data_IF_958590727205
#
_entry.id   IF_958590727205
#
_cell.length_a   1.000
_cell.length_b   1.000
_cell.length_c   1.000
_cell.angle_alpha   90.00
_cell.angle_beta   90.00
_cell.angle_gamma   90.00
#
_symmetry.space_group_name_H-M   'P 1'
#
loop_
_entity.id
_entity.type
_entity.pdbx_description
1 polymer ?
#
# COMPACT_ATOMS: atom_id res chain seq x y z
N UNK A 1 -1.61 32.41 -11.61
CA UNK A 1 -1.39 31.10 -10.50
C UNK A 1 -3.05 30.38 -11.19
N UNK A 2 -3.22 29.55 -11.05
CA UNK A 2 -4.60 29.08 -11.20
C UNK A 2 -5.04 27.98 -9.85
N UNK A 3 -6.27 28.26 -9.49
CA UNK A 3 -6.49 27.54 -7.98
C UNK A 3 -8.10 26.95 -8.29
N UNK A 4 -8.49 25.62 -8.01
CA UNK A 4 -9.51 24.73 -8.17
C UNK A 4 -9.83 24.36 -6.73
N UNK A 5 -11.30 24.42 -6.60
CA UNK A 5 -11.87 23.44 -5.30
C UNK A 5 -12.80 22.74 -6.15
N UNK A 6 -12.76 20.89 -5.58
CA UNK A 6 -13.85 20.33 -6.42
C UNK A 6 -14.35 19.43 -5.24
N UNK A 7 -15.63 19.60 -4.93
CA UNK A 7 -16.28 18.75 -4.00
C UNK A 7 -16.29 16.95 -5.01
N UNK A 8 -15.45 16.12 -3.60
CA UNK A 8 -15.39 14.50 -4.23
C UNK A 8 -16.71 13.93 -3.63
N UNK A 9 -17.61 12.70 -3.70
CA UNK A 9 -18.26 11.92 -3.38
C UNK A 9 -17.50 11.11 -2.77
N UNK A 10 -17.52 10.56 -1.49
CA UNK A 10 -16.75 10.03 -0.40
C UNK A 10 -15.83 10.37 0.84
N UNK A 11 -16.22 9.72 1.96
CA UNK A 11 -15.01 10.00 2.53
C UNK A 11 -14.88 9.40 3.54
N UNK A 12 -12.96 8.76 2.78
CA UNK A 12 -12.16 7.77 3.56
C UNK A 12 -11.05 8.62 4.57
N UNK A 13 -11.28 9.72 3.93
CA UNK A 13 -10.37 11.08 4.96
C UNK A 13 -11.27 11.06 6.41
N UNK A 14 -9.99 10.99 7.37
CA UNK A 14 -10.18 12.25 8.15
C UNK A 14 -10.14 13.31 8.78
N UNK A 15 -10.28 13.85 9.62
CA UNK A 15 -10.25 15.84 9.51
C UNK A 15 -9.25 16.02 9.58
N UNK A 16 -7.94 15.57 10.20
CA UNK A 16 -6.80 15.43 10.11
C UNK A 16 -5.99 14.51 8.95
N UNK A 17 -6.35 14.48 7.97
CA UNK A 17 -5.33 13.64 7.05
C UNK A 17 -6.01 14.05 5.80
N UNK A 18 -4.83 14.18 5.41
CA UNK A 18 -4.53 15.71 4.00
C UNK A 18 -3.63 14.53 2.98
N UNK A 19 -4.33 13.67 1.32
CA UNK A 19 -3.84 13.27 0.86
C UNK A 19 -3.22 14.37 0.24
N UNK A 20 -1.88 14.03 -0.56
CA UNK A 20 -1.04 14.91 -1.59
C UNK A 20 -0.72 14.42 -2.81
N UNK A 21 -0.59 15.29 -3.38
CA UNK A 21 0.36 14.53 -4.77
C UNK A 21 0.78 15.81 -5.76
N UNK A 22 1.67 15.95 -6.32
CA UNK A 22 2.51 16.90 -7.17
C UNK A 22 2.98 16.75 -8.82
N UNK A 23 2.80 17.45 -9.58
CA UNK A 23 3.29 18.01 -10.73
C UNK A 23 4.82 18.66 -11.18
N UNK A 24 5.87 17.98 -11.70
CA UNK A 24 7.01 18.93 -11.66
C UNK A 24 7.08 18.79 -13.21
N UNK A 25 8.38 19.82 -13.53
CA UNK A 25 8.83 19.50 -14.60
C UNK A 25 9.79 18.50 -15.10
N UNK A 26 10.22 17.95 -14.15
CA UNK A 26 11.28 16.48 -14.20
C UNK A 26 11.46 15.83 -12.79
N UNK A 27 12.36 15.38 -13.45
CA UNK A 27 12.42 14.05 -11.55
C UNK A 27 13.82 15.34 -10.86
N UNK A 28 14.48 15.80 -11.53
CA UNK A 28 15.76 16.88 -10.89
C UNK A 28 15.32 17.37 -9.47
N UNK A 29 15.57 17.14 -8.25
CA UNK A 29 15.00 17.82 -7.06
C UNK A 29 15.53 19.06 -7.02
N UNK A 30 16.59 19.08 -7.41
CA UNK A 30 17.55 20.90 -7.55
C UNK A 30 17.30 21.94 -8.45
N UNK A 31 17.07 21.07 -9.70
CA UNK A 31 16.62 21.79 -10.86
C UNK A 31 15.16 21.94 -11.66
N UNK A 32 14.88 21.06 -11.08
CA UNK A 32 13.26 21.13 -11.58
C UNK A 32 12.43 21.80 -10.88
N UNK A 33 11.11 22.26 -11.85
CA UNK A 33 9.95 23.12 -10.79
C UNK A 33 8.85 22.52 -10.37
N UNK A 34 7.92 23.07 -9.32
CA UNK A 34 6.97 22.59 -8.79
C UNK A 34 6.19 23.36 -9.59
N UNK A 35 5.40 22.26 -10.37
CA UNK A 35 4.10 22.83 -10.96
C UNK A 35 2.59 23.25 -10.79
N UNK A 36 2.61 21.97 -10.21
CA UNK A 36 0.85 21.92 -9.56
C UNK A 36 1.20 21.03 -7.57
N UNK A 37 0.64 21.82 -7.01
CA UNK A 37 0.15 21.65 -5.80
C UNK A 37 -1.41 20.98 -5.35
N UNK A 38 -1.68 19.41 -5.98
CA UNK A 38 -2.58 18.56 -5.73
C UNK A 38 -2.68 18.08 -3.76
N UNK A 39 -3.84 18.66 -3.62
CA UNK A 39 -4.93 18.16 -1.84
C UNK A 39 -6.10 17.47 -2.05
N UNK A 40 -6.05 16.58 -1.19
CA UNK A 40 -7.44 16.24 -0.73
C UNK A 40 -7.75 16.24 0.58
N UNK A 41 -8.59 17.06 1.18
CA UNK A 41 -9.02 17.34 2.56
C UNK A 41 -10.33 17.43 2.94
N UNK A 42 -10.73 17.17 4.14
CA UNK A 42 -12.26 17.52 4.70
C UNK A 42 -12.59 18.91 4.71
N UNK A 43 -13.45 19.23 4.54
CA UNK A 43 -14.09 20.97 5.36
C UNK A 43 -14.96 20.34 4.79
N UNK A 44 -16.38 21.24 6.13
CA UNK A 44 -17.64 21.32 6.78
C UNK A 44 -18.51 19.84 6.13
N UNK A 45 -17.17 18.82 6.75
CA UNK A 45 -17.79 17.58 7.00
C UNK A 45 -18.20 16.57 5.49
N UNK A 46 -17.18 17.18 4.06
CA UNK A 46 -16.93 16.85 3.03
C UNK A 46 -16.17 17.26 2.63
N UNK A 47 -15.51 15.97 1.52
CA UNK A 47 -13.87 15.93 0.80
C UNK A 47 -14.09 16.67 -0.44
N UNK A 48 -12.87 17.50 -0.34
CA UNK A 48 -12.48 18.60 -1.60
C UNK A 48 -11.12 18.11 -2.09
N UNK A 49 -11.08 18.59 -3.42
CA UNK A 49 -9.70 18.00 -4.17
C UNK A 49 -9.67 19.69 -4.22
N UNK A 50 -8.38 20.31 -3.84
CA UNK A 50 -7.95 21.39 -4.11
C UNK A 50 -6.52 21.49 -4.63
N UNK A 51 -6.72 21.77 -5.68
CA UNK A 51 -5.25 22.14 -7.00
C UNK A 51 -4.85 23.49 -7.00
N UNK A 52 -3.20 23.80 -7.13
CA UNK A 52 -2.82 25.40 -7.03
C UNK A 52 -1.75 24.69 -8.84
N UNK A 53 -1.70 25.29 -9.79
CA UNK A 53 -1.32 25.69 -10.50
C UNK A 53 -0.45 26.71 -10.89
N UNK A 54 0.96 26.44 -10.81
CA UNK A 54 1.87 27.10 -10.87
C UNK A 54 1.52 27.76 -12.46
N UNK A 55 1.50 29.09 -13.35
CA UNK A 55 1.58 29.46 -14.43
C UNK A 55 2.96 29.17 -14.96
N UNK A 56 3.68 29.65 -14.28
CA UNK A 56 5.38 30.39 -14.59
C UNK A 56 6.24 29.82 -13.00
N UNK A 57 7.99 29.37 -13.36
CA UNK A 57 8.29 29.60 -12.16
C UNK A 57 8.25 30.52 -11.05
N UNK A 58 7.94 31.61 -11.18
CA UNK A 58 7.68 32.51 -9.87
C UNK A 58 7.06 32.56 -9.32
N UNK A 59 5.36 31.86 -9.68
CA UNK A 59 4.78 31.25 -8.95
C UNK A 59 5.25 30.23 -7.53
N UNK A 60 6.04 29.30 -8.55
CA UNK A 60 6.47 27.99 -7.47
C UNK A 60 6.80 28.47 -6.11
N UNK A 61 7.01 29.94 -5.32
CA UNK A 61 7.02 29.96 -4.05
C UNK A 61 5.46 30.15 -3.30
N UNK A 62 4.54 30.33 -4.26
CA UNK A 62 3.06 30.26 -3.51
C UNK A 62 2.55 29.25 -3.59
N UNK A 63 3.06 27.91 -3.77
CA UNK A 63 2.56 26.62 -3.49
C UNK A 63 3.29 26.15 -2.66
N UNK A 64 4.81 26.59 -2.76
CA UNK A 64 5.13 26.41 -0.90
C UNK A 64 5.01 26.81 -0.25
N UNK A 65 4.01 28.00 -0.28
CA UNK A 65 3.55 28.69 1.35
C UNK A 65 2.40 28.31 1.74
N UNK A 66 1.79 27.22 0.64
CA UNK A 66 -0.04 26.64 0.44
C UNK A 66 0.67 25.39 0.86
N UNK A 67 1.51 24.89 0.53
CA UNK A 67 2.22 23.53 1.00
C UNK A 67 2.14 23.46 2.25
N UNK A 68 2.81 24.77 3.23
CA UNK A 68 3.66 24.79 4.29
C UNK A 68 2.53 25.43 5.44
N UNK A 69 1.46 25.47 5.16
CA UNK A 69 0.23 26.13 5.62
C UNK A 69 -0.75 25.12 5.97
N UNK A 70 -1.29 23.99 4.60
CA UNK A 70 -2.04 22.93 4.50
C UNK A 70 -1.00 21.83 5.85
N UNK A 71 0.15 21.33 5.51
CA UNK A 71 0.72 19.99 5.95
C UNK A 71 0.58 20.33 7.79
N UNK A 72 0.26 21.31 7.95
CA UNK A 72 0.40 21.68 10.00
C UNK A 72 -0.58 20.55 10.42
N UNK A 73 0.27 20.13 11.67
CA UNK A 73 -0.68 18.81 12.19
C UNK A 73 -1.67 18.16 11.31
N UNK A 74 -1.28 17.32 9.99
CA UNK A 74 -2.01 16.78 9.11
C UNK A 74 -1.66 15.15 8.92
N UNK A 75 -1.98 14.48 8.71
CA UNK A 75 -1.15 12.97 8.68
C UNK A 75 -1.39 12.93 7.16
N UNK A 76 -0.25 12.53 6.67
CA UNK A 76 0.30 13.00 4.98
C UNK A 76 0.10 11.31 4.52
N UNK A 77 -1.14 11.28 3.09
CA UNK A 77 -1.16 10.30 2.64
C UNK A 77 -0.66 10.67 1.52
N UNK A 78 -0.34 9.81 0.97
CA UNK A 78 0.54 9.42 -0.39
C UNK A 78 0.98 8.13 -1.46
N UNK A 79 0.94 8.57 -2.81
CA UNK A 79 1.20 7.17 -3.53
C UNK A 79 2.87 7.13 -3.48
N UNK A 80 3.84 6.66 -2.77
CA UNK A 80 5.51 7.08 -3.43
C UNK A 80 5.58 8.07 -2.94
N UNK A 81 4.90 9.00 -2.12
CA UNK A 81 5.59 10.29 -2.02
C UNK A 81 6.57 10.53 -0.89
N UNK A 82 7.00 9.49 0.00
CA UNK A 82 8.23 9.44 0.72
C UNK A 82 9.17 9.09 -0.16
N UNK A 83 9.35 8.96 -1.32
CA UNK A 83 10.47 8.78 -2.10
C UNK A 83 10.56 10.18 -2.98
N UNK A 84 9.38 10.57 -3.46
CA UNK A 84 9.37 11.47 -4.44
C UNK A 84 8.98 12.78 -3.83
N UNK A 85 7.34 12.89 -4.09
CA UNK A 85 6.93 14.46 -3.56
C UNK A 85 7.55 15.01 -2.26
N UNK A 86 7.33 14.83 -1.00
CA UNK A 86 8.33 15.03 0.26
C UNK A 86 9.71 15.31 0.16
N UNK A 87 10.74 14.59 -0.63
CA UNK A 87 12.07 14.88 -0.63
C UNK A 87 11.67 16.12 -2.09
N UNK A 88 11.22 16.21 -2.72
CA UNK A 88 11.24 16.94 -3.64
C UNK A 88 10.71 18.24 -3.47
N UNK A 89 9.36 18.80 -2.50
CA UNK A 89 9.17 19.99 -1.78
C UNK A 89 10.12 20.45 -0.96
N UNK A 90 10.67 19.38 0.06
CA UNK A 90 12.01 19.69 0.70
C UNK A 90 12.79 20.52 0.04
N UNK A 91 13.53 19.83 -0.65
CA UNK A 91 14.28 20.41 -1.89
C UNK A 91 13.99 21.71 -2.41
N UNK A 92 12.68 22.19 -3.15
CA UNK A 92 12.76 23.55 -3.36
C UNK A 92 12.09 24.56 -2.25
N UNK A 93 11.81 23.83 -1.12
CA UNK A 93 11.49 24.72 0.17
C UNK A 93 13.09 25.17 0.61
N UNK A 94 13.80 24.79 0.11
CA UNK A 94 15.63 25.14 0.56
C UNK A 94 16.16 25.69 -0.34
N UNK A 95 15.48 25.73 -1.98
CA UNK A 95 16.60 25.93 -3.09
C UNK A 95 15.68 27.99 -2.64
N UNK A 96 14.09 27.91 -2.16
CA UNK A 96 13.42 29.13 -1.41
C UNK A 96 14.49 29.78 -0.20
N UNK A 97 14.65 29.16 0.39
CA UNK A 97 15.43 29.69 1.49
C UNK A 97 14.42 29.45 2.89
N UNK A 98 13.41 28.39 2.10
CA UNK A 98 12.18 28.04 3.38
C UNK A 98 13.08 26.73 4.18
N UNK A 99 12.20 26.51 5.73
CA UNK A 99 12.65 25.51 6.22
C UNK A 99 11.91 24.44 5.34
N UNK A 100 12.85 22.42 5.48
CA UNK A 100 12.21 21.61 5.00
C UNK A 100 11.46 21.20 6.45
N UNK A 101 10.17 20.93 5.89
CA UNK A 101 9.34 20.09 6.55
C UNK A 101 9.18 18.32 6.32
N UNK A 102 9.18 17.90 8.01
CA UNK A 102 8.84 16.54 7.78
C UNK A 102 7.29 16.62 8.97
N UNK A 103 6.41 15.36 8.12
CA UNK A 103 5.04 15.04 8.45
C UNK A 103 5.73 14.43 9.98
N UNK A 104 5.17 14.70 11.24
CA UNK A 104 5.15 13.96 12.21
C UNK A 104 4.36 12.42 12.10
N UNK A 105 3.83 12.30 11.04
CA UNK A 105 2.88 11.20 10.33
C UNK A 105 2.81 11.21 8.71
N UNK A 106 3.01 9.97 8.65
CA UNK A 106 2.67 9.82 7.04
C UNK A 106 2.54 8.39 6.75
N UNK A 107 1.63 7.91 5.52
CA UNK A 107 1.28 6.52 5.31
C UNK A 107 1.26 7.28 3.63
N UNK A 108 2.61 5.91 3.06
CA UNK A 108 2.86 6.04 1.43
C UNK A 108 2.37 4.92 1.15
N UNK A 109 1.06 4.74 0.61
CA UNK A 109 0.59 3.89 0.25
C UNK A 109 1.04 2.51 -0.43
N UNK A 110 1.47 3.09 -1.79
CA UNK A 110 2.96 2.18 -2.44
C UNK A 110 3.64 1.06 -1.51
N UNK A 111 4.14 1.99 -0.14
CA UNK A 111 4.93 0.87 0.72
C UNK A 111 4.42 0.04 1.34
N UNK A 112 3.25 0.04 2.22
CA UNK A 112 2.07 -0.77 1.84
C UNK A 112 2.14 -1.93 0.99
N UNK A 113 1.51 -1.24 0.28
CA UNK A 113 1.15 -2.48 -1.10
C UNK A 113 2.69 -3.14 -0.83
N UNK A 114 3.68 -2.75 -1.37
CA UNK A 114 5.09 -3.22 -1.20
C UNK A 114 5.13 -4.41 -0.11
N UNK A 115 4.95 -4.01 0.82
CA UNK A 115 5.01 -5.22 1.93
C UNK A 115 4.25 -6.40 1.69
N UNK A 116 2.91 -5.75 1.21
CA UNK A 116 1.79 -6.85 1.02
C UNK A 116 3.07 -7.81 -0.15
N UNK A 117 3.28 -7.45 -1.17
CA UNK A 117 3.69 -7.96 -2.44
C UNK A 117 4.35 -9.51 -2.22
N UNK A 118 4.81 -9.87 -0.77
CA UNK A 118 4.98 -11.53 -0.73
C UNK A 118 3.48 -12.44 -0.53
N UNK A 119 2.40 -11.41 -0.46
CA UNK A 119 1.46 -12.65 -0.51
C UNK A 119 0.24 -12.61 -1.75
N UNK A 120 0.72 -11.19 -2.39
CA UNK A 120 -0.04 -11.08 -3.89
C UNK A 120 0.69 -10.41 -5.17
N UNK A 121 0.28 -11.04 -6.63
CA UNK A 121 0.68 -10.78 -7.21
C UNK A 121 0.01 -9.30 -8.37
N UNK A 122 0.85 -8.42 -8.38
CA UNK A 122 0.59 -7.14 -9.34
C UNK A 122 0.72 -7.75 -10.78
N UNK A 123 0.11 -7.21 -11.48
CA UNK A 123 0.63 -6.76 -13.19
C UNK A 123 1.35 -5.75 -13.26
N UNK A 124 1.40 -4.80 -12.14
CA UNK A 124 2.57 -3.57 -12.23
C UNK A 124 2.05 -2.52 -10.77
N UNK A 125 3.24 -1.79 -10.70
CA UNK A 125 2.63 -1.02 -9.11
C UNK A 125 2.62 0.55 -9.33
N UNK A 126 1.99 0.79 -10.55
CA UNK A 126 1.49 1.89 -11.17
C UNK A 126 -0.39 2.01 -10.06
N UNK A 127 -0.18 3.29 -10.10
CA UNK A 127 -1.39 3.65 -9.50
C UNK A 127 -3.02 2.94 -9.89
N UNK A 128 -2.60 2.66 -11.46
CA UNK A 128 -4.14 2.43 -12.27
C UNK A 128 -4.09 1.42 -12.10
N UNK A 129 -3.04 0.75 -12.22
CA UNK A 129 -2.78 -1.31 -11.81
C UNK A 129 -3.55 -1.59 -10.59
N UNK A 130 -3.00 -0.98 -9.62
CA UNK A 130 -3.97 -1.21 -8.35
C UNK A 130 -4.98 -0.77 -7.73
N UNK A 131 -5.39 0.11 -8.65
CA UNK A 131 -6.76 0.45 -8.48
C UNK A 131 -7.56 -0.87 -8.55
N UNK A 132 -7.07 -0.90 -10.11
CA UNK A 132 -7.80 -2.29 -10.84
C UNK A 132 -7.64 -3.40 -9.68
N UNK A 133 -6.70 -3.67 -9.52
CA UNK A 133 -6.41 -5.07 -8.11
C UNK A 133 -7.17 -4.54 -6.90
N UNK A 134 -8.03 -4.00 -6.84
CA UNK A 134 -8.44 -3.57 -5.26
C UNK A 134 -10.28 -3.89 -6.05
N UNK A 135 -10.23 -3.65 -7.47
CA UNK A 135 -11.95 -3.39 -7.88
C UNK A 135 -12.41 -2.32 -7.84
N UNK A 136 -11.14 -1.10 -8.08
CA UNK A 136 -11.60 0.35 -8.11
C UNK A 136 -12.04 -0.21 -10.28
N UNK A 137 -13.11 0.39 -10.64
CA UNK A 137 -12.93 0.62 -12.19
C UNK A 137 -13.15 1.77 -12.55
N UNK A 138 -12.82 2.82 -13.05
CA UNK A 138 -12.67 3.66 -13.49
C UNK A 138 -13.02 4.10 -14.86
N UNK A 139 -14.32 4.24 -15.66
CA UNK A 139 -14.30 4.29 -17.09
C UNK A 139 -13.42 5.90 -17.67
N UNK A 140 -12.38 6.00 -17.38
CA UNK A 140 -11.78 7.14 -18.20
C UNK A 140 -10.92 7.06 -19.18
N UNK A 141 -11.28 7.31 -20.30
CA UNK A 141 -10.44 7.05 -21.09
C UNK A 141 -9.04 8.32 -21.51
N UNK A 142 -9.53 9.19 -20.44
CA UNK A 142 -8.20 10.42 -20.62
C UNK A 142 -7.02 10.25 -19.63
N UNK A 143 -6.88 8.91 -18.64
CA UNK A 143 -6.21 8.45 -17.70
C UNK A 143 -5.30 7.52 -18.48
N UNK A 144 -5.50 7.24 -20.07
CA UNK A 144 -4.78 6.27 -20.87
C UNK A 144 -4.20 7.48 -21.64
N UNK A 145 -4.42 8.72 -21.85
CA UNK A 145 -3.27 9.45 -23.00
C UNK A 145 -1.96 9.20 -22.32
N UNK A 146 -0.82 9.08 -23.37
CA UNK A 146 0.68 8.98 -23.31
C UNK A 146 1.25 10.03 -22.26
N UNK A 147 2.03 9.51 -20.87
CA UNK A 147 2.41 10.67 -20.72
C UNK A 147 3.73 11.16 -21.17
N UNK A 148 4.07 10.97 -22.28
CA UNK A 148 4.89 12.12 -23.03
C UNK A 148 4.19 13.46 -23.83
N UNK A 149 2.85 13.06 -23.88
CA UNK A 149 1.68 14.43 -24.33
C UNK A 149 1.96 15.83 -22.49
N UNK A 150 1.94 14.83 -21.96
CA UNK A 150 2.26 15.67 -20.64
C UNK A 150 3.24 16.33 -20.60
N UNK A 151 4.43 15.70 -20.69
CA UNK A 151 5.70 16.38 -20.58
C UNK A 151 5.79 18.14 -20.94
N UNK A 152 5.49 17.47 -21.88
CA UNK A 152 5.45 19.40 -22.94
C UNK A 152 4.57 20.46 -22.34
N UNK A 153 3.19 19.47 -22.31
CA UNK A 153 2.37 20.40 -21.55
C UNK A 153 2.70 21.20 -20.32
N UNK A 154 3.21 20.04 -19.28
CA UNK A 154 3.90 20.85 -17.88
C UNK A 154 4.77 21.57 -18.45
N UNK A 155 6.09 21.63 -19.04
CA UNK A 155 7.29 22.41 -19.49
C UNK A 155 6.61 23.73 -20.03
N UNK A 156 5.20 23.93 -20.31
CA UNK A 156 4.60 25.08 -21.32
C UNK A 156 3.97 25.59 -20.61
N UNK A 157 3.07 25.06 -19.67
CA UNK A 157 1.90 25.36 -19.08
C UNK A 157 1.13 26.13 -20.06
N UNK A 158 0.66 26.54 -21.39
CA UNK A 158 -0.18 27.01 -21.95
C UNK A 158 -1.67 26.46 -22.17
N UNK A 159 -0.98 24.56 -21.62
CA UNK A 159 -2.49 23.52 -21.17
C UNK A 159 -2.55 23.28 -19.99
N UNK A 160 -3.20 24.07 -19.13
CA UNK A 160 -3.31 23.38 -17.29
C UNK A 160 -4.33 22.33 -17.43
N UNK A 161 -5.23 22.63 -18.53
CA UNK A 161 -6.41 21.03 -18.04
C UNK A 161 -5.80 19.69 -18.22
N UNK A 162 -5.44 19.27 -18.88
CA UNK A 162 -4.92 17.86 -18.97
C UNK A 162 -3.85 17.88 -17.74
N UNK A 163 -3.00 18.70 -17.56
CA UNK A 163 -2.41 18.68 -16.13
C UNK A 163 -3.02 18.49 -14.84
N UNK A 164 -4.31 19.55 -14.56
CA UNK A 164 -4.63 19.35 -13.62
C UNK A 164 -5.92 18.38 -13.55
N UNK A 165 -6.19 17.71 -14.80
CA UNK A 165 -7.34 16.11 -14.85
C UNK A 165 -5.98 15.02 -14.31
N UNK A 166 -4.92 15.22 -14.92
CA UNK A 166 -4.11 14.21 -14.14
C UNK A 166 -4.26 13.87 -12.57
N UNK A 167 -3.75 14.95 -12.06
CA UNK A 167 -3.30 15.09 -10.64
C UNK A 167 -4.80 14.93 -10.44
N UNK A 168 -6.19 15.49 -10.66
CA UNK A 168 -7.24 15.15 -10.45
C UNK A 168 -7.56 13.87 -10.03
N UNK A 169 -7.20 13.01 -10.99
CA UNK A 169 -7.06 11.18 -11.34
C UNK A 169 -6.72 10.22 -10.16
N UNK A 170 -5.24 11.19 -9.69
CA UNK A 170 -4.44 10.64 -8.89
C UNK A 170 -4.98 11.15 -7.91
N UNK A 171 -5.01 12.11 -7.21
CA UNK A 171 -5.58 12.69 -5.92
C UNK A 171 -7.17 11.56 -5.56
N UNK A 172 -7.52 11.50 -6.48
CA UNK A 172 -9.19 10.64 -6.41
C UNK A 172 -8.50 9.23 -6.14
N UNK A 173 -7.99 8.80 -7.08
CA UNK A 173 -7.69 7.27 -6.72
C UNK A 173 -7.08 7.43 -5.61
N UNK A 174 -5.84 7.77 -5.06
CA UNK A 174 -5.05 7.86 -3.30
C UNK A 174 -5.97 8.08 -2.00
N UNK A 175 -6.97 9.17 -2.35
CA UNK A 175 -7.69 8.88 -1.64
C UNK A 175 -8.73 7.53 -1.19
N UNK A 176 -9.01 7.26 -2.57
CA UNK A 176 -9.78 5.73 -2.45
C UNK A 176 -8.68 4.75 -2.19
N UNK A 177 -7.78 5.03 -2.03
CA UNK A 177 -6.89 3.58 -1.08
C UNK A 177 -6.05 4.26 0.10
N UNK A 178 -6.86 5.31 0.36
CA UNK A 178 -6.18 5.31 1.39
C UNK A 178 -6.53 4.38 2.89
N UNK A 179 -7.48 3.54 2.83
CA UNK A 179 -7.63 2.54 3.61
C UNK A 179 -7.52 1.04 2.73
N UNK A 180 -5.91 1.15 2.29
CA UNK A 180 -5.85 0.18 1.67
C UNK A 180 -5.18 -0.94 2.59
N UNK A 181 -4.84 -0.65 3.86
CA UNK A 181 -4.38 -1.52 4.46
C UNK A 181 -5.52 -2.59 5.48
N UNK A 182 -6.76 -2.00 5.17
CA UNK A 182 -7.89 -2.70 5.63
C UNK A 182 -8.27 -4.01 4.72
N UNK A 183 -7.86 -3.44 3.60
CA UNK A 183 -8.17 -4.46 2.49
C UNK A 183 -7.12 -5.38 2.56
N UNK A 184 -6.31 -5.33 2.76
CA UNK A 184 -5.30 -6.61 2.75
C UNK A 184 -5.55 -7.17 4.08
N UNK A 185 -5.37 -6.90 5.30
CA UNK A 185 -6.04 -7.33 6.54
C UNK A 185 -7.30 -8.28 6.40
N UNK A 186 -8.53 -7.37 5.93
CA UNK A 186 -9.69 -8.34 5.52
C UNK A 186 -8.79 -9.66 4.73
N UNK A 187 -8.03 -9.52 3.53
CA UNK A 187 -7.50 -10.58 2.98
C UNK A 187 -6.64 -11.77 3.08
N UNK A 188 -6.15 -11.17 4.43
CA UNK A 188 -5.54 -12.05 5.11
C UNK A 188 -5.82 -12.58 6.32
N UNK A 189 -6.98 -12.63 6.85
CA UNK A 189 -7.69 -13.12 7.58
C UNK A 189 -8.32 -14.34 7.75
N UNK A 190 -8.83 -14.76 8.70
CA UNK A 190 -9.64 -16.22 8.99
C UNK A 190 -10.59 -16.27 10.35
N UNK A 191 -11.82 -16.60 9.99
CA UNK A 191 -12.58 -17.16 11.81
C UNK A 191 -12.28 -18.35 12.07
N UNK A 192 -12.24 -18.39 13.18
CA UNK A 192 -11.59 -19.67 13.98
C UNK A 192 -12.95 -19.42 15.36
N UNK A 193 -12.53 -21.11 16.13
CA UNK A 193 -12.59 -20.83 17.63
C UNK A 193 -12.41 -20.13 18.42
N UNK A 194 -11.24 -19.35 18.66
CA UNK A 194 -10.64 -18.31 19.09
C UNK A 194 -11.24 -16.78 18.72
N UNK A 195 -11.89 -16.36 17.92
CA UNK A 195 -11.93 -15.39 17.25
C UNK A 195 -11.62 -15.21 15.93
N UNK A 196 -11.28 -14.01 15.27
CA UNK A 196 -10.91 -13.69 13.61
C UNK A 196 -9.34 -13.36 14.02
N UNK A 197 -8.41 -13.55 13.16
CA UNK A 197 -6.80 -13.66 13.29
C UNK A 197 -6.76 -12.97 11.73
N UNK A 198 -5.74 -12.71 11.90
CA UNK A 198 -4.47 -12.23 10.18
C UNK A 198 -2.84 -12.19 10.52
N UNK A 199 -2.54 -12.49 9.44
CA UNK A 199 -0.96 -12.93 9.08
C UNK A 199 -0.51 -11.50 8.75
N UNK A 200 0.31 -11.09 9.73
CA UNK A 200 1.16 -9.77 10.33
C UNK A 200 2.64 -10.23 9.66
N UNK A 201 2.85 -11.24 9.64
CA UNK A 201 4.31 -11.72 9.26
C UNK A 201 4.35 -13.00 8.85
N UNK A 202 5.37 -12.90 7.82
CA UNK A 202 6.16 -13.83 6.98
C UNK A 202 7.49 -14.19 6.72
N UNK A 203 8.04 -15.62 6.95
CA UNK A 203 9.30 -14.98 6.76
C UNK A 203 10.25 -16.98 6.84
N UNK A 204 10.79 -16.94 5.45
CA UNK A 204 11.37 -18.36 5.38
C UNK A 204 12.82 -18.47 5.74
N UNK A 205 13.65 -18.96 6.88
CA UNK A 205 15.07 -19.34 7.18
C UNK A 205 15.68 -20.50 7.09
N UNK A 206 16.15 -20.60 5.72
CA UNK A 206 16.99 -21.89 5.44
C UNK A 206 15.25 -22.86 5.76
N UNK A 207 15.23 -24.13 6.51
CA UNK A 207 14.51 -24.60 6.19
C UNK A 207 13.54 -24.34 7.68
N UNK A 208 13.05 -23.25 8.35
CA UNK A 208 12.16 -23.03 8.91
C UNK A 208 11.52 -21.80 8.30
N UNK A 209 9.94 -21.99 8.10
CA UNK A 209 8.77 -20.59 8.03
C UNK A 209 8.25 -20.37 9.33
N UNK A 210 8.80 -18.92 9.78
CA UNK A 210 8.47 -17.96 10.42
C UNK A 210 7.21 -17.38 10.54
N UNK A 211 6.19 -17.76 10.77
CA UNK A 211 4.52 -16.94 10.61
C UNK A 211 4.61 -16.21 12.09
N UNK A 212 3.90 -14.87 11.66
CA UNK A 212 3.47 -13.84 13.09
C UNK A 212 2.03 -13.50 12.75
N UNK A 213 0.80 -13.81 13.26
CA UNK A 213 -0.53 -13.49 13.44
C UNK A 213 -0.96 -13.01 14.33
N UNK A 214 -2.05 -12.03 14.08
CA UNK A 214 -2.83 -10.69 15.01
C UNK A 214 -3.72 -11.91 15.39
N UNK A 215 -4.50 -11.40 16.44
CA UNK A 215 -5.85 -11.82 17.16
C UNK A 215 -6.34 -10.17 17.29
N UNK A 216 -8.00 -9.93 16.71
CA UNK A 216 -8.70 -9.04 17.03
C UNK A 216 -8.94 -9.01 18.58
N UNK A 217 -8.63 -9.98 19.42
CA UNK A 217 -9.12 -9.93 21.02
C UNK A 217 -7.54 -10.72 21.48
N UNK A 218 -7.48 -10.37 23.17
CA UNK A 218 -6.67 -11.07 23.51
C UNK A 218 -6.85 -12.36 24.01
N UNK A 219 -6.08 -13.30 23.91
CA UNK A 219 -5.81 -14.79 23.79
C UNK A 219 -5.34 -15.56 25.09
N UNK A 220 -5.73 -16.48 25.87
CA UNK A 220 -4.78 -17.50 26.35
C UNK A 220 -3.57 -17.40 26.34
N UNK A 221 -2.62 -17.58 27.32
CA UNK A 221 -1.25 -17.94 26.73
C UNK A 221 -0.96 -19.65 26.36
N UNK A 222 -0.52 -19.80 25.09
CA UNK A 222 -0.26 -21.25 24.78
C UNK A 222 0.98 -21.42 24.19
N UNK A 223 1.68 -22.57 24.22
CA UNK A 223 2.98 -23.39 23.77
C UNK A 223 2.59 -24.20 23.31
N UNK A 224 2.82 -24.71 22.31
CA UNK A 224 3.35 -26.44 22.08
C UNK A 224 4.29 -26.15 20.77
N UNK A 225 4.79 -27.45 21.18
CA UNK A 225 5.93 -27.68 20.14
C UNK A 225 5.84 -29.51 19.69
N UNK A 226 5.80 -29.66 18.40
CA UNK A 226 5.40 -30.88 17.93
C UNK A 226 6.67 -31.28 16.93
N UNK A 227 6.66 -32.50 15.82
CA UNK A 227 7.91 -32.94 15.52
C UNK A 227 8.07 -31.71 14.34
N UNK A 228 6.92 -31.15 13.58
CA UNK A 228 7.03 -30.15 12.45
C UNK A 228 6.40 -28.85 12.62
N UNK A 229 6.36 -28.30 13.92
CA UNK A 229 5.77 -26.86 14.03
C UNK A 229 5.63 -26.93 15.33
N UNK A 230 6.34 -25.39 15.47
CA UNK A 230 6.06 -24.77 16.89
C UNK A 230 4.88 -23.52 16.99
N UNK A 231 3.60 -23.84 17.79
CA UNK A 231 2.78 -22.66 17.84
C UNK A 231 3.18 -22.13 19.37
N UNK A 232 3.09 -19.96 19.73
CA UNK A 232 3.01 -19.96 20.45
C UNK A 232 2.00 -18.88 20.49
N UNK A 233 1.09 -18.38 21.59
CA UNK A 233 0.22 -17.37 21.72
C UNK A 233 0.02 -16.55 22.94
N UNK A 234 0.63 -15.17 22.87
CA UNK A 234 0.72 -14.46 23.85
C UNK A 234 -0.26 -13.08 23.59
N UNK A 235 -0.98 -12.87 25.03
CA UNK A 235 -1.75 -11.93 24.26
C UNK A 235 -2.61 -11.27 22.73
N UNK A 236 -2.53 -11.17 22.03
CA UNK A 236 -3.01 -10.93 20.73
C UNK A 236 -2.36 -11.79 19.83
N UNK A 237 -0.62 -11.83 20.13
CA UNK A 237 -0.07 -12.32 19.08
C UNK A 237 0.08 -13.76 19.07
N UNK A 238 -0.08 -14.56 18.26
CA UNK A 238 -0.01 -15.75 17.74
C UNK A 238 1.55 -16.32 16.53
N UNK A 239 2.64 -16.76 16.70
CA UNK A 239 3.92 -17.17 16.51
C UNK A 239 3.85 -18.47 15.58
N UNK A 240 3.76 -18.86 14.69
CA UNK A 240 3.75 -20.25 14.45
C UNK A 240 4.89 -20.27 13.34
N UNK A 241 5.95 -21.25 13.89
CA UNK A 241 7.34 -21.86 13.45
C UNK A 241 7.11 -23.21 12.82
N UNK A 242 7.58 -23.29 11.71
CA UNK A 242 7.00 -25.13 10.81
C UNK A 242 8.16 -25.03 10.12
N UNK A 243 8.81 -26.56 10.10
CA UNK A 243 10.11 -26.79 8.87
C UNK A 243 9.27 -26.97 7.60
N UNK A 244 9.73 -26.57 6.72
CA UNK A 244 9.79 -25.58 5.46
C UNK A 244 10.42 -26.74 4.33
N UNK A 245 10.21 -27.53 3.25
CA UNK A 245 11.60 -28.36 2.29
C UNK A 245 11.22 -27.35 1.08
N UNK A 246 12.39 -26.76 0.61
CA UNK A 246 12.13 -26.30 -0.96
C UNK A 246 12.03 -27.96 -1.91
N UNK A 247 11.62 -27.35 -2.96
CA UNK A 247 11.54 -27.85 -3.69
C UNK A 247 11.10 -27.43 -5.46
N UNK A 248 11.35 -28.22 -6.44
CA UNK A 248 10.48 -27.55 -7.65
C UNK A 248 9.43 -28.12 -8.04
N UNK A 249 8.46 -27.81 -7.54
CA UNK A 249 6.86 -28.37 -8.63
C UNK A 249 6.95 -28.33 -10.07
N UNK A 250 6.98 -27.57 -10.89
CA UNK A 250 7.11 -27.77 -12.04
C UNK A 250 8.40 -27.24 -12.74
N UNK A 251 8.70 -27.34 -14.13
CA UNK A 251 9.62 -26.45 -14.87
C UNK A 251 10.37 -25.43 -14.46
N UNK A 252 8.98 -24.51 -14.28
CA UNK A 252 9.31 -22.98 -14.07
C UNK A 252 9.10 -22.65 -12.72
N UNK A 253 8.06 -23.20 -11.62
CA UNK A 253 8.14 -22.98 -10.37
C UNK A 253 8.72 -23.89 -9.40
N UNK A 254 9.54 -23.39 -8.62
CA UNK A 254 10.12 -23.82 -7.61
C UNK A 254 9.23 -22.88 -6.05
N UNK A 255 9.74 -23.93 -4.95
CA UNK A 255 8.85 -23.15 -3.96
C UNK A 255 9.22 -23.90 -2.31
N UNK A 256 8.39 -23.50 -1.32
CA UNK A 256 8.04 -24.16 0.10
C UNK A 256 7.20 -25.38 0.16
N UNK A 257 7.34 -25.98 0.53
CA UNK A 257 5.87 -26.94 1.33
C UNK A 257 6.32 -27.18 2.58
N UNK A 258 5.41 -27.33 3.47
CA UNK A 258 5.26 -28.36 4.81
C UNK A 258 4.59 -29.92 4.78
N UNK A 259 4.81 -30.45 5.86
CA UNK A 259 3.78 -31.68 5.97
C UNK A 259 2.69 -31.24 6.25
N UNK A 260 1.93 -31.76 5.29
CA UNK A 260 0.40 -31.58 5.94
C UNK A 260 -0.34 -32.51 6.53
N UNK A 261 -0.36 -32.29 8.19
CA UNK A 261 -0.69 -33.62 9.33
C UNK A 261 -1.78 -33.14 9.28
N UNK A 262 -3.00 -32.56 8.87
CA UNK A 262 -4.48 -31.84 9.23
C UNK A 262 -4.86 -32.47 7.61
N UNK A 263 -4.26 -33.24 6.65
CA UNK A 263 -4.92 -33.26 5.57
C UNK A 263 -5.99 -32.18 5.34
N UNK A 264 -5.25 -31.19 4.72
CA UNK A 264 -5.44 -29.44 4.48
C UNK A 264 -5.66 -29.94 3.30
N UNK A 265 -6.65 -28.98 2.01
CA UNK A 265 -7.10 -29.12 0.86
C UNK A 265 -5.66 -28.09 0.74
N UNK A 266 -5.22 -28.19 -0.54
CA UNK A 266 -4.29 -26.96 -1.00
C UNK A 266 -4.84 -25.81 -1.82
N UNK A 267 -4.30 -24.78 -1.27
CA UNK A 267 -5.33 -23.53 -2.05
C UNK A 267 -4.01 -22.83 -2.80
N UNK A 268 -3.33 -23.88 -3.74
CA UNK A 268 -2.67 -23.57 -4.47
C UNK A 268 -3.12 -23.95 -6.16
N UNK A 269 -3.34 -23.23 -7.42
CA UNK A 269 -3.53 -24.07 -8.97
C UNK A 269 -2.39 -25.42 -8.90
N UNK A 270 -1.11 -25.21 -7.97
CA UNK A 270 -0.44 -26.15 -8.15
C UNK A 270 -0.24 -27.55 -7.74
N UNK A 271 -0.26 -28.74 -8.20
CA UNK A 271 -0.83 -29.82 -7.39
C UNK A 271 0.52 -30.30 -7.11
N UNK A 272 0.25 -30.86 -5.92
CA UNK A 272 1.59 -31.39 -4.98
C UNK A 272 1.31 -32.76 -4.17
N UNK A 273 1.88 -33.53 -3.39
CA UNK A 273 1.59 -35.15 -2.94
C UNK A 273 0.63 -34.71 -1.92
N UNK A 274 -0.66 -34.90 -1.74
CA UNK A 274 -1.78 -34.78 -0.39
C UNK A 274 -1.03 -34.69 0.86
N UNK A 275 0.52 -35.28 1.26
CA UNK A 275 0.95 -35.36 2.49
C UNK A 275 2.12 -33.45 2.42
N UNK A 276 2.01 -32.78 1.81
CA UNK A 276 2.50 -31.41 1.69
C UNK A 276 1.83 -30.77 1.48
N UNK A 277 1.51 -29.59 2.12
CA UNK A 277 1.17 -28.67 2.12
C UNK A 277 1.91 -27.35 1.05
N UNK A 278 1.36 -26.10 0.12
CA UNK A 278 2.16 -25.03 -0.37
C UNK A 278 2.41 -24.41 0.41
N UNK A 279 3.50 -23.62 1.24
CA UNK A 279 3.95 -22.35 2.12
C UNK A 279 4.00 -21.07 1.42
N UNK A 280 5.04 -20.98 0.21
CA UNK A 280 5.17 -20.11 -0.80
C UNK A 280 5.58 -21.29 -2.56
N UNK A 281 5.27 -20.21 -3.37
CA UNK A 281 5.27 -20.67 -4.80
C UNK A 281 5.48 -19.68 -5.12
N UNK A 282 6.83 -19.60 -6.25
CA UNK A 282 7.09 -18.03 -7.36
C UNK A 282 7.03 -17.32 -6.58
N UNK A 283 8.14 -17.04 -5.54
CA UNK A 283 8.12 -16.08 -4.05
C UNK A 283 7.14 -15.61 -3.55
N UNK A 284 5.54 -16.08 -3.61
CA UNK A 284 4.60 -15.64 -3.02
C UNK A 284 4.18 -16.80 -1.87
N UNK A 285 3.83 -16.11 -0.90
CA UNK A 285 3.44 -17.33 0.36
C UNK A 285 1.55 -16.73 0.12
N UNK A 286 1.84 -18.76 -0.25
CA UNK A 286 0.12 -18.91 -0.37
C UNK A 286 -0.74 -18.59 1.26
N UNK A 287 -0.83 -17.47 1.49
CA UNK A 287 -1.62 -16.86 2.69
C UNK A 287 -2.82 -17.76 3.16
N UNK A 288 -3.34 -18.33 2.25
CA UNK A 288 -4.81 -19.09 2.40
C UNK A 288 -4.37 -20.57 3.60
N UNK A 289 -3.15 -21.40 2.21
CA UNK A 289 -3.04 -22.26 3.11
C UNK A 289 -2.35 -22.21 4.79
N UNK A 290 -1.53 -21.02 4.70
CA UNK A 290 -0.64 -20.15 5.71
C UNK A 290 -1.94 -20.39 7.01
N UNK A 291 -2.77 -19.84 6.97
CA UNK A 291 -4.07 -19.29 7.83
C UNK A 291 -5.24 -20.32 7.70
N UNK A 292 -5.22 -21.39 6.99
CA UNK A 292 -5.82 -22.87 7.36
C UNK A 292 -5.30 -23.97 8.09
N UNK A 293 -3.48 -23.87 7.95
CA UNK A 293 -2.73 -24.24 8.76
C UNK A 293 -2.77 -24.02 10.41
N UNK A 294 -2.56 -22.93 10.71
CA UNK A 294 -2.63 -21.95 11.71
C UNK A 294 -3.99 -22.11 12.31
N UNK A 295 -5.05 -22.21 11.78
CA UNK A 295 -6.71 -22.27 12.27
C UNK A 295 -6.62 -23.55 12.97
N UNK A 296 -6.31 -24.63 11.97
CA UNK A 296 -6.07 -26.11 12.36
C UNK A 296 -5.40 -26.54 13.30
N UNK A 297 -3.90 -25.92 13.75
CA UNK A 297 -3.79 -26.28 14.69
C UNK A 297 -3.87 -25.60 15.90
N UNK A 298 -4.48 -24.42 15.97
CA UNK A 298 -4.87 -23.03 17.25
C UNK A 298 -6.04 -24.39 17.75
N UNK A 299 -6.82 -24.84 16.79
CA UNK A 299 -8.29 -25.38 17.24
C UNK A 299 -8.25 -26.98 17.66
N UNK A 300 -7.10 -27.35 17.55
CA UNK A 300 -6.38 -28.73 18.24
C UNK A 300 -5.91 -28.94 19.60
N UNK A 301 -5.34 -27.42 19.76
CA UNK A 301 -4.82 -27.37 20.82
C UNK A 301 -5.10 -26.47 22.21
N UNK A 302 -5.86 -25.55 21.31
CA UNK A 302 -6.75 -24.64 22.36
C UNK A 302 -8.20 -24.88 22.32
#
# INVERSE_FOLDING_TARGET
>A
MISKKIRINGKKLNKDELVLDIETTGLDFRNDKLVLLGLVKIENDSAYIFQHFAQDDSEEIKLLNIYLREIKNKKIITFNGDTFDIPFLNSRLISHKLFPVFPESSQDIYKIIKWHSKFFSYDSMKLVAIEKFIGIERNDPSRYKAISKLSEDILTRDKPYPILKHNENDLIATEALSDIENFYINKLSIDSKIGKFWICKANINKDIGNFEFESEKKLEDLFVAENNYQISIKDTTIKLNIHVLYGSFNRDINGFVTINHFDLKNESNIEVNDKLLIIREDRIYNYKNLLNLCKNIIENHY
#
